data_IF_427190568400
#
_entry.id   IF_427190568400
#
_cell.length_a   1.000
_cell.length_b   1.000
_cell.length_c   1.000
_cell.angle_alpha   90.00
_cell.angle_beta   90.00
_cell.angle_gamma   90.00
#
_symmetry.space_group_name_H-M   'P 1'
#
loop_
_entity.id
_entity.type
_entity.pdbx_description
1 polymer ?
#
# COMPACT_ATOMS: atom_id res chain seq x y z
N UNK A 1 22.91 -6.57 -12.59
CA UNK A 1 22.05 -5.31 -13.65
C UNK A 1 22.31 -5.54 -15.33
N UNK A 2 23.55 -5.86 -15.35
CA UNK A 2 23.82 -6.26 -17.10
C UNK A 2 23.24 -7.28 -17.72
N UNK A 3 23.46 -8.54 -16.45
CA UNK A 3 23.32 -9.72 -17.09
C UNK A 3 21.56 -10.28 -17.08
N UNK A 4 20.91 -9.63 -16.27
CA UNK A 4 19.36 -9.88 -15.77
C UNK A 4 18.56 -8.83 -17.19
N UNK A 5 18.83 -7.63 -17.59
CA UNK A 5 18.49 -6.75 -18.43
C UNK A 5 17.58 -5.35 -17.23
N UNK A 6 17.88 -6.17 -15.94
CA UNK A 6 17.04 -5.10 -14.77
C UNK A 6 17.95 -4.35 -14.09
N UNK A 7 17.41 -2.89 -13.88
CA UNK A 7 18.36 -2.42 -13.05
C UNK A 7 18.54 -2.81 -11.46
N UNK A 8 17.63 -3.79 -11.47
CA UNK A 8 17.59 -3.87 -9.78
C UNK A 8 18.33 -5.71 -9.83
N UNK A 9 18.63 -5.93 -8.54
CA UNK A 9 18.68 -7.24 -8.33
C UNK A 9 18.24 -7.53 -7.33
N UNK A 10 17.42 -8.94 -6.80
CA UNK A 10 17.09 -9.45 -5.10
C UNK A 10 18.40 -10.36 -4.59
N UNK A 11 18.46 -10.18 -3.74
CA UNK A 11 20.03 -10.97 -3.02
C UNK A 11 19.52 -11.22 -1.36
N UNK A 12 18.77 -11.89 -1.03
CA UNK A 12 18.33 -12.43 -0.29
C UNK A 12 19.04 -12.50 0.70
N UNK A 13 20.62 -13.56 0.34
CA UNK A 13 22.10 -13.84 1.62
C UNK A 13 22.54 -11.92 2.13
N UNK A 14 21.62 -10.58 1.19
CA UNK A 14 22.90 -10.00 1.90
C UNK A 14 21.95 -8.89 3.06
N UNK A 15 20.78 -9.87 3.62
CA UNK A 15 19.90 -9.83 4.22
C UNK A 15 18.90 -8.44 4.24
N UNK A 16 18.13 -7.93 5.01
CA UNK A 16 17.37 -6.66 5.64
C UNK A 16 17.24 -6.58 6.55
N UNK A 17 17.06 -4.72 6.33
CA UNK A 17 17.12 -4.09 7.86
C UNK A 17 16.67 -2.89 8.11
N UNK A 18 15.32 -2.47 8.64
CA UNK A 18 15.20 -0.84 9.14
C UNK A 18 15.72 0.03 10.26
N UNK A 19 16.56 1.18 9.24
CA UNK A 19 17.24 1.69 10.13
C UNK A 19 15.65 3.18 10.73
N UNK A 20 16.38 3.22 12.23
CA UNK A 20 15.54 4.49 13.16
C UNK A 20 16.26 5.25 13.58
N UNK A 21 16.04 6.78 13.24
CA UNK A 21 16.82 7.48 14.24
C UNK A 21 15.60 8.41 14.52
N UNK A 22 16.33 9.52 15.62
CA UNK A 22 15.38 10.58 15.72
C UNK A 22 15.93 11.91 14.56
N UNK A 23 14.45 12.49 14.21
CA UNK A 23 14.01 13.26 12.95
C UNK A 23 15.25 14.23 13.10
N UNK A 24 16.01 14.87 14.12
CA UNK A 24 16.98 15.66 14.02
C UNK A 24 18.07 15.02 14.16
N UNK A 25 18.38 13.52 14.20
CA UNK A 25 19.37 12.87 14.20
C UNK A 25 20.50 13.06 13.08
N UNK A 26 21.73 12.39 13.34
CA UNK A 26 22.51 12.01 12.43
C UNK A 26 22.71 10.92 11.86
N UNK A 27 23.48 10.54 11.31
CA UNK A 27 24.29 9.22 11.10
C UNK A 27 24.79 8.38 11.95
N UNK A 28 25.22 8.96 13.00
CA UNK A 28 25.76 7.88 14.13
C UNK A 28 24.43 7.84 15.25
N UNK A 29 23.00 8.27 14.87
CA UNK A 29 21.70 7.97 15.57
C UNK A 29 21.15 6.82 15.19
N UNK A 30 21.18 6.30 13.81
CA UNK A 30 20.46 5.47 13.45
C UNK A 30 21.09 3.75 13.98
N UNK A 31 19.85 3.50 14.54
CA UNK A 31 19.61 2.17 15.08
C UNK A 31 19.31 1.25 14.37
N UNK A 32 19.68 0.28 13.93
CA UNK A 32 19.37 -0.75 12.63
C UNK A 32 18.61 -2.34 13.23
N UNK A 33 17.57 -2.74 12.67
CA UNK A 33 16.86 -3.59 12.98
C UNK A 33 17.11 -5.24 11.76
N UNK A 34 16.75 -5.61 12.52
CA UNK A 34 16.90 -7.01 11.24
C UNK A 34 15.38 -7.14 10.90
N UNK A 35 15.17 -7.76 9.77
CA UNK A 35 14.20 -7.76 9.01
C UNK A 35 14.21 -9.54 8.38
N UNK A 36 13.59 -10.24 7.89
CA UNK A 36 13.61 -11.32 6.81
C UNK A 36 13.92 -10.30 5.74
N UNK A 37 14.46 -10.93 4.38
CA UNK A 37 15.07 -10.44 3.40
C UNK A 37 13.65 -10.01 2.43
N UNK A 38 13.44 -9.10 1.77
CA UNK A 38 11.77 -9.02 1.42
C UNK A 38 11.73 -7.71 -0.02
N UNK A 39 10.68 -7.13 -0.20
CA UNK A 39 11.07 -5.78 -1.05
C UNK A 39 9.60 -5.14 -0.94
N UNK A 40 10.15 -3.84 -0.41
CA UNK A 40 9.03 -2.89 -0.41
C UNK A 40 8.42 -1.65 -1.57
N UNK A 41 7.51 -1.06 -2.70
CA UNK A 41 7.00 -0.33 -2.73
C UNK A 41 7.35 1.14 -1.80
N UNK A 42 6.16 0.42 -1.30
CA UNK A 42 5.34 1.58 -0.71
C UNK A 42 4.88 1.13 0.77
N UNK A 43 5.65 1.96 1.77
CA UNK A 43 4.67 2.04 3.24
C UNK A 43 3.40 2.73 2.83
N UNK A 44 1.93 2.03 4.05
CA UNK A 44 1.16 2.72 4.16
C UNK A 44 1.15 4.24 4.90
N UNK A 45 1.73 3.69 6.12
CA UNK A 45 1.98 4.85 7.40
C UNK A 45 3.46 4.19 8.61
N UNK A 46 3.42 5.13 9.27
CA UNK A 46 4.13 4.92 10.23
C UNK A 46 4.20 6.06 11.66
N UNK A 47 4.05 5.33 12.73
CA UNK A 47 4.02 6.09 13.97
C UNK A 47 4.55 5.73 15.23
N UNK A 48 5.01 6.36 16.14
CA UNK A 48 5.48 6.52 17.64
C UNK A 48 3.66 5.81 18.27
N UNK A 49 4.50 4.41 19.47
CA UNK A 49 3.50 4.02 20.23
C UNK A 49 4.40 3.70 21.23
N UNK A 50 4.67 4.53 22.51
CA UNK A 50 5.76 4.40 23.44
C UNK A 50 6.60 4.16 23.04
N UNK A 51 7.78 3.29 23.58
CA UNK A 51 8.83 2.71 22.96
C UNK A 51 8.62 1.82 21.72
N UNK A 52 7.51 2.15 21.23
CA UNK A 52 7.49 1.42 19.82
C UNK A 52 7.65 2.48 18.44
N UNK A 53 7.61 1.63 17.12
CA UNK A 53 7.77 2.17 16.09
C UNK A 53 6.59 0.94 15.48
N UNK A 54 5.20 1.57 14.99
CA UNK A 54 4.74 1.00 14.08
C UNK A 54 4.85 1.07 12.76
N UNK A 55 4.76 0.55 11.73
CA UNK A 55 5.12 0.65 10.17
C UNK A 55 3.95 -0.44 9.90
N UNK A 56 3.29 0.03 8.70
CA UNK A 56 2.60 -0.65 8.05
C UNK A 56 3.24 -0.70 6.37
N UNK A 57 3.49 -1.35 5.87
CA UNK A 57 3.80 -2.02 4.44
C UNK A 57 3.17 -2.94 3.21
N UNK A 58 3.08 -2.64 1.83
CA UNK A 58 2.92 -3.44 1.05
C UNK A 58 3.92 -4.40 0.83
N UNK A 59 4.85 -5.48 1.57
CA UNK A 59 5.32 -6.37 1.59
C UNK A 59 5.34 -7.25 0.26
N UNK A 60 6.67 -7.80 -0.17
CA UNK A 60 6.89 -8.68 -1.15
C UNK A 60 8.45 -9.28 -0.69
N UNK A 61 7.71 -10.73 -0.75
CA UNK A 61 8.63 -11.60 -0.22
C UNK A 61 10.20 -11.66 -1.25
N UNK A 62 10.31 -11.30 -2.71
CA UNK A 62 11.17 -11.04 -3.61
C UNK A 62 10.63 -9.93 -4.41
N UNK A 63 12.12 -9.34 -4.60
CA UNK A 63 11.81 -8.16 -5.63
C UNK A 63 11.40 -8.71 -6.63
N UNK A 64 10.64 -7.61 -8.03
CA UNK A 64 10.55 -8.10 -9.21
C UNK A 64 11.74 -7.83 -10.23
N UNK A 65 12.42 -8.47 -10.66
CA UNK A 65 13.76 -8.87 -11.11
C UNK A 65 13.37 -9.61 -12.90
N UNK A 66 13.65 -8.25 -13.57
CA UNK A 66 13.74 -8.75 -15.15
C UNK A 66 12.90 -8.01 -15.79
N UNK A 67 12.82 -7.19 -15.40
CA UNK A 67 11.91 -5.58 -15.63
C UNK A 67 9.95 -5.63 -15.95
N UNK A 68 9.63 -4.56 -16.25
CA UNK A 68 8.32 -4.03 -16.26
C UNK A 68 7.41 -5.84 -17.27
N UNK A 69 8.25 -5.84 -17.84
CA UNK A 69 7.69 -7.18 -19.07
C UNK A 69 7.87 -8.51 -18.58
N UNK A 70 8.75 -8.83 -17.53
CA UNK A 70 9.02 -10.43 -16.58
C UNK A 70 8.21 -10.15 -15.56
N UNK A 71 7.58 -9.58 -15.05
CA UNK A 71 7.54 -9.54 -14.08
C UNK A 71 6.74 -10.07 -12.90
N UNK A 72 5.53 -11.02 -12.96
CA UNK A 72 5.10 -12.30 -12.07
C UNK A 72 6.66 -13.48 -11.94
N UNK A 73 7.09 -13.47 -11.40
CA UNK A 73 7.87 -14.53 -10.33
C UNK A 73 6.67 -15.17 -9.77
N UNK A 74 5.53 -15.36 -9.55
CA UNK A 74 4.54 -15.83 -9.01
C UNK A 74 4.17 -15.11 -7.73
N UNK A 75 3.86 -15.59 -6.85
CA UNK A 75 3.08 -15.62 -5.32
C UNK A 75 4.44 -14.87 -4.37
N UNK A 76 5.61 -14.73 -4.98
CA UNK A 76 6.63 -14.20 -3.76
C UNK A 76 6.54 -12.57 -4.11
N UNK A 77 6.15 -12.40 -5.33
CA UNK A 77 6.60 -11.10 -6.33
C UNK A 77 5.16 -10.05 -5.79
N UNK A 78 4.26 -10.83 -4.99
CA UNK A 78 2.89 -9.91 -4.58
C UNK A 78 3.07 -9.06 -3.61
N UNK A 79 2.36 -7.97 -3.30
CA UNK A 79 2.33 -6.89 -2.15
C UNK A 79 1.77 -7.34 -1.60
N UNK A 80 1.49 -7.45 -0.34
CA UNK A 80 -0.01 -7.81 0.92
C UNK A 80 0.69 -6.74 1.66
N UNK A 81 -0.47 -6.69 2.50
CA UNK A 81 -0.29 -5.58 4.15
C UNK A 81 0.43 -6.27 4.88
N UNK A 82 1.43 -5.72 5.15
CA UNK A 82 1.77 -5.90 6.76
C UNK A 82 2.11 -5.12 7.58
N UNK A 83 2.41 -5.44 8.88
CA UNK A 83 2.45 -4.33 10.27
C UNK A 83 3.97 -5.20 10.55
N UNK A 84 4.64 -4.32 10.70
CA UNK A 84 6.19 -4.07 11.59
C UNK A 84 5.85 -3.06 12.73
N UNK A 85 6.08 -4.13 13.96
CA UNK A 85 6.25 -3.88 15.19
C UNK A 85 8.06 -3.86 15.25
N UNK A 86 8.36 -2.32 15.74
CA UNK A 86 9.76 -2.42 16.01
C UNK A 86 9.78 -1.81 17.65
N UNK A 87 10.18 -3.19 18.85
CA UNK A 87 10.15 -2.41 19.88
C UNK A 87 12.00 -1.80 19.99
N UNK A 88 12.13 -0.23 20.05
CA UNK A 88 12.68 0.53 20.56
C UNK A 88 13.74 -0.35 22.07
N UNK A 89 13.16 -0.97 23.13
CA UNK A 89 13.73 -1.34 24.23
C UNK A 89 14.80 -2.52 24.34
N UNK A 90 13.51 -3.36 23.56
CA UNK A 90 14.47 -5.08 23.20
C UNK A 90 15.34 -4.98 21.65
N UNK A 91 15.17 -3.89 21.02
CA UNK A 91 15.81 -4.19 19.76
C UNK A 91 15.62 -5.62 19.24
N UNK A 92 14.15 -5.32 18.86
CA UNK A 92 13.46 -7.13 18.07
C UNK A 92 12.71 -6.01 16.79
N UNK A 93 12.02 -6.66 16.05
CA UNK A 93 11.23 -6.44 15.19
C UNK A 93 10.42 -7.37 15.40
N UNK A 94 8.71 -7.42 15.26
CA UNK A 94 7.68 -8.21 14.87
C UNK A 94 7.08 -8.09 13.88
N UNK A 95 7.22 -8.80 13.06
CA UNK A 95 6.29 -9.38 11.47
C UNK A 95 5.53 -10.02 11.60
N UNK A 96 4.26 -9.38 11.18
CA UNK A 96 2.96 -9.45 10.98
C UNK A 96 1.81 -9.28 9.93
N UNK A 97 2.01 -10.36 8.92
CA UNK A 97 0.87 -10.56 7.47
C UNK A 97 -0.23 -9.89 8.11
N UNK A 98 -0.79 -8.76 7.84
CA UNK A 98 -2.46 -8.33 7.95
C UNK A 98 -3.32 -8.88 7.25
N UNK A 99 -3.19 -9.18 6.14
CA UNK A 99 -3.58 -9.71 5.13
C UNK A 99 -3.19 -10.39 3.67
N UNK A 100 -3.99 -11.23 3.46
CA UNK A 100 -3.41 -12.48 2.00
C UNK A 100 -3.53 -12.22 1.30
N UNK A 101 -4.75 -10.37 0.53
CA UNK A 101 -5.13 -10.13 -0.39
C UNK A 101 -4.04 -9.69 -0.99
N UNK A 102 -3.87 -9.64 -2.59
CA UNK A 102 -2.91 -8.74 -3.08
C UNK A 102 -2.92 -7.38 -3.47
N UNK A 103 -2.34 -6.63 -2.77
CA UNK A 103 -2.58 -5.37 -2.76
C UNK A 103 -0.87 -4.41 -2.72
N UNK A 104 -1.05 -3.28 -3.44
CA UNK A 104 -0.22 -1.93 -3.33
C UNK A 104 -0.97 -0.80 -3.52
N UNK A 105 -0.18 0.19 -3.79
CA UNK A 105 -0.11 1.87 -3.95
C UNK A 105 -1.40 2.28 -2.59
N UNK A 106 -0.40 1.95 -1.37
CA UNK A 106 -1.52 2.29 0.07
C UNK A 106 -1.78 3.41 0.49
N UNK A 107 -2.56 4.18 0.97
CA UNK A 107 -2.74 5.53 1.11
C UNK A 107 -3.63 5.64 2.66
N UNK A 108 -3.54 6.55 3.45
CA UNK A 108 -3.80 7.17 4.55
C UNK A 108 -4.82 8.39 3.91
N UNK A 109 -5.92 9.18 4.86
CA UNK A 109 -5.72 10.24 5.31
C UNK A 109 -4.12 10.83 5.63
N UNK A 110 -4.34 11.92 4.69
CA UNK A 110 -2.88 12.43 4.57
C UNK A 110 -2.48 13.71 6.00
N UNK A 111 -3.73 13.86 6.66
CA UNK A 111 -3.94 14.48 7.79
C UNK A 111 -3.02 13.55 9.42
N UNK A 112 -3.01 12.18 8.80
CA UNK A 112 -2.62 10.97 9.84
C UNK A 112 -0.99 10.49 9.22
N UNK A 113 -0.71 11.19 8.72
CA UNK A 113 0.56 10.87 8.23
C UNK A 113 1.99 10.98 9.85
N UNK A 114 2.36 9.78 9.30
CA UNK A 114 3.33 10.18 11.00
C UNK A 114 2.57 10.50 12.40
N UNK A 115 1.52 9.89 12.39
CA UNK A 115 0.42 9.53 13.24
C UNK A 115 -0.54 8.17 13.69
N UNK A 116 -0.91 8.17 14.65
CA UNK A 116 -1.67 6.83 14.30
C UNK A 116 -2.74 6.58 13.26
N UNK A 117 -2.66 5.27 13.38
CA UNK A 117 -4.02 5.94 11.91
C UNK A 117 -5.02 4.30 12.28
N UNK A 118 -6.38 4.50 12.05
CA UNK A 118 -7.26 3.42 12.52
C UNK A 118 -7.54 2.85 10.92
N UNK A 119 -7.15 3.74 10.02
CA UNK A 119 -7.82 3.30 8.41
C UNK A 119 -6.55 3.66 7.17
N UNK A 120 -6.66 2.47 6.28
CA UNK A 120 -5.88 2.42 4.74
C UNK A 120 -6.42 2.12 3.86
N UNK A 121 -5.94 2.18 2.74
CA UNK A 121 -6.33 2.36 1.16
C UNK A 121 -5.62 1.05 0.65
N UNK A 122 -5.91 0.27 -0.04
CA UNK A 122 -4.91 -0.13 -0.93
C UNK A 122 -5.51 -0.82 -2.12
N UNK A 123 -4.80 -0.68 -3.02
CA UNK A 123 -5.18 -0.58 -4.60
C UNK A 123 -5.42 -2.49 -4.90
N UNK A 124 -5.96 -2.74 -5.46
CA UNK A 124 -5.57 -4.61 -5.69
C UNK A 124 -4.67 -4.86 -6.87
N UNK A 125 -4.51 -5.77 -6.80
CA UNK A 125 -2.97 -6.21 -8.07
C UNK A 125 -3.89 -7.41 -8.34
N UNK A 126 -3.59 -7.34 -10.26
CA UNK A 126 -4.47 -8.21 -10.66
C UNK A 126 -3.29 -9.71 -10.72
N UNK A 127 -3.72 -10.37 -10.21
CA UNK A 127 -2.53 -11.52 -9.86
C UNK A 127 -3.11 -12.65 -10.87
N UNK A 128 -3.98 -12.59 -12.48
CA UNK A 128 -3.89 -13.45 -13.24
C UNK A 128 -3.31 -12.70 -14.53
N UNK A 129 -2.84 -11.55 -14.40
CA UNK A 129 -2.17 -11.04 -15.24
C UNK A 129 -0.50 -11.10 -15.92
N UNK A 130 -0.21 -11.20 -16.84
CA UNK A 130 1.37 -11.87 -17.23
C UNK A 130 2.06 -10.56 -16.81
N UNK A 131 1.69 -9.54 -16.85
CA UNK A 131 2.25 -8.23 -15.85
C UNK A 131 1.83 -7.80 -14.51
N UNK A 132 2.98 -6.66 -14.11
CA UNK A 132 1.94 -5.79 -13.21
C UNK A 132 1.05 -4.99 -13.44
N UNK A 133 -0.19 -5.37 -12.88
CA UNK A 133 -1.54 -4.67 -13.59
C UNK A 133 -2.16 -4.50 -12.14
N UNK A 134 -2.84 -3.30 -12.00
CA UNK A 134 -3.46 -2.97 -11.07
C UNK A 134 -5.17 -3.57 -11.60
N UNK A 135 -5.62 -4.20 -10.27
CA UNK A 135 -7.01 -4.62 -10.54
C UNK A 135 -8.25 -3.58 -10.20
N UNK A 136 -8.93 -4.18 -10.32
CA UNK A 136 -10.95 -4.13 -10.40
C UNK A 136 -11.13 -3.60 -8.93
N UNK A 137 -10.81 -3.94 -7.35
CA UNK A 137 -11.19 -3.92 -6.76
C UNK A 137 -9.83 -2.55 -5.54
N UNK A 138 -10.57 -2.03 -4.96
CA UNK A 138 -9.75 -0.97 -3.61
C UNK A 138 -9.94 -1.72 -2.36
N UNK A 139 -8.95 -2.05 -1.56
CA UNK A 139 -9.09 -2.32 -0.30
C UNK A 139 -9.12 -0.84 0.82
N UNK A 140 -10.48 -1.26 2.13
CA UNK A 140 -10.34 -0.23 3.17
C UNK A 140 -10.15 -1.71 4.09
N UNK A 141 -9.09 -0.47 5.07
CA UNK A 141 -8.40 -1.76 6.43
C UNK A 141 -9.03 -1.16 7.17
N UNK A 142 -9.60 -1.28 8.34
CA UNK A 142 -10.20 -0.65 9.41
C UNK A 142 -8.83 -1.65 10.68
N UNK A 143 -7.54 -0.97 10.26
CA UNK A 143 -6.25 -1.22 11.41
C UNK A 143 -6.61 -1.68 12.62
N UNK A 144 -7.37 -1.03 13.46
CA UNK A 144 -8.06 -1.15 14.55
C UNK A 144 -8.92 -2.73 15.11
N UNK A 145 -9.63 -2.70 14.29
CA UNK A 145 -10.34 -3.61 14.96
C UNK A 145 -9.89 -5.48 13.53
N UNK A 146 -9.08 -5.11 12.82
CA UNK A 146 -8.37 -5.95 11.69
C UNK A 146 -9.39 -6.73 10.73
N UNK A 147 -9.99 -5.80 9.75
CA UNK A 147 -10.96 -6.23 9.27
C UNK A 147 -10.58 -5.49 7.91
N UNK A 148 -11.17 -6.04 6.76
CA UNK A 148 -11.22 -5.45 5.29
C UNK A 148 -12.46 -5.67 5.13
N UNK A 149 -12.87 -4.28 4.39
CA UNK A 149 -13.66 -3.55 3.16
C UNK A 149 -13.25 -3.71 1.78
N UNK A 150 -14.08 -4.51 0.78
CA UNK A 150 -13.72 -4.01 -0.38
C UNK A 150 -14.91 -3.66 -1.53
N UNK A 151 -14.09 -2.55 -2.03
CA UNK A 151 -15.05 -1.62 -3.18
C UNK A 151 -14.85 -2.39 -4.69
N UNK A 152 -16.01 -2.96 -5.56
CA UNK A 152 -15.79 -3.73 -6.76
C UNK A 152 -16.15 -2.29 -7.18
N UNK A 153 -14.93 -1.65 -8.34
CA UNK A 153 -15.19 -0.66 -9.42
C UNK A 153 -15.66 -1.62 -10.57
N UNK A 154 -15.72 -3.00 -10.94
CA UNK A 154 -16.22 -3.35 -12.15
C UNK A 154 -15.67 -4.22 -13.07
N UNK A 155 -16.29 -4.90 -13.88
CA UNK A 155 -15.51 -5.48 -14.75
C UNK A 155 -14.47 -4.86 -15.65
N UNK A 156 -13.44 -4.98 -16.17
CA UNK A 156 -13.10 -4.39 -17.10
C UNK A 156 -12.46 -2.72 -16.71
N UNK A 157 -12.31 -2.69 -15.19
CA UNK A 157 -12.21 -1.14 -14.76
C UNK A 157 -10.97 -1.69 -14.25
N UNK A 158 -9.22 -0.83 -14.34
CA UNK A 158 -8.89 -1.03 -13.57
C UNK A 158 -8.67 0.73 -12.79
N UNK A 159 -8.60 0.49 -11.73
CA UNK A 159 -8.05 1.31 -10.70
C UNK A 159 -6.81 2.49 -10.62
N UNK A 160 -6.70 3.16 -10.17
CA UNK A 160 -5.26 4.45 -9.92
C UNK A 160 -5.35 4.12 -8.19
N UNK A 161 -4.25 4.58 -7.36
CA UNK A 161 -4.16 5.20 -6.42
C UNK A 161 -5.78 5.46 -5.27
N UNK A 162 -5.94 4.86 -4.60
CA UNK A 162 -7.19 5.80 -3.95
C UNK A 162 -6.60 6.94 -3.17
N UNK A 163 -7.42 7.87 -2.57
CA UNK A 163 -6.82 9.50 -2.00
C UNK A 163 -8.00 9.58 -1.60
N UNK A 164 -7.60 9.48 0.22
CA UNK A 164 -8.88 9.75 1.15
C UNK A 164 -9.18 11.51 0.82
N UNK A 165 -10.25 12.18 0.82
CA UNK A 165 -10.83 13.61 0.81
C UNK A 165 -11.30 13.26 2.27
N UNK A 166 -11.27 14.49 2.96
CA UNK A 166 -12.12 14.59 4.75
C UNK A 166 -13.05 15.41 3.69
N UNK A 167 -14.67 15.04 4.11
CA UNK A 167 -15.67 16.37 4.32
C UNK A 167 -15.13 17.80 4.75
N UNK A 168 -14.43 18.26 5.57
CA UNK A 168 -13.84 18.82 6.34
C UNK A 168 -12.71 19.00 7.16
N UNK A 169 -12.12 19.77 7.89
CA UNK A 169 -11.11 19.93 8.35
C UNK A 169 -10.93 19.13 9.78
N UNK A 170 -12.13 19.05 9.83
CA UNK A 170 -12.75 18.84 11.38
C UNK A 170 -13.03 17.43 11.38
N UNK A 171 -12.99 16.81 10.12
CA UNK A 171 -14.42 15.52 10.27
C UNK A 171 -13.25 14.16 11.05
N UNK A 172 -13.83 13.19 10.98
CA UNK A 172 -12.94 12.13 11.82
C UNK A 172 -12.53 11.13 10.37
N UNK A 173 -11.80 10.40 10.48
CA UNK A 173 -10.77 10.24 10.31
C UNK A 173 -11.14 9.07 8.64
N UNK A 174 -13.09 8.36 9.03
CA UNK A 174 -13.39 7.94 8.24
C UNK A 174 -14.69 8.83 7.89
N UNK A 175 -14.49 10.14 8.01
CA UNK A 175 -15.72 11.07 7.10
C UNK A 175 -15.27 11.72 6.16
N UNK A 176 -15.00 11.17 4.75
CA UNK A 176 -14.72 11.71 3.78
C UNK A 176 -15.07 10.98 2.42
N UNK A 177 -14.25 10.99 1.34
CA UNK A 177 -14.30 10.49 0.04
C UNK A 177 -13.05 9.46 -0.10
N UNK A 178 -12.99 8.44 -0.86
CA UNK A 178 -11.82 8.18 -1.73
C UNK A 178 -12.13 8.65 -2.93
N UNK A 179 -11.50 9.82 -3.47
CA UNK A 179 -10.98 9.97 -4.99
C UNK A 179 -10.43 8.65 -5.77
N UNK A 180 -10.51 8.50 -6.71
CA UNK A 180 -9.97 7.69 -7.98
C UNK A 180 -10.07 7.64 -9.07
N UNK A 181 -8.66 7.82 -9.89
CA UNK A 181 -8.92 7.72 -11.24
C UNK A 181 -8.93 6.51 -11.33
N UNK A 182 -9.87 5.81 -12.24
CA UNK A 182 -10.24 4.46 -13.22
C UNK A 182 -10.05 4.84 -14.70
N UNK A 183 -9.85 3.45 -14.99
CA UNK A 183 -9.46 3.20 -16.88
C UNK A 183 -10.70 2.12 -17.41
N UNK A 184 -11.59 2.78 -17.94
CA UNK A 184 -12.26 1.48 -18.13
C UNK A 184 -12.16 0.62 -19.78
N UNK A 185 -11.90 -0.42 -19.37
CA UNK A 185 -11.21 -0.73 -20.85
C UNK A 185 -12.10 -1.18 -22.30
N UNK A 186 -13.50 -1.11 -22.05
CA UNK A 186 -14.56 -1.69 -23.10
C UNK A 186 -14.35 -0.24 -23.98
N UNK A 187 -14.44 0.84 -23.21
CA UNK A 187 -14.94 2.21 -23.55
C UNK A 187 -14.06 3.63 -24.16
N UNK A 188 -12.65 2.69 -23.64
CA UNK A 188 -11.36 3.27 -23.79
C UNK A 188 -10.94 4.95 -23.07
N UNK A 189 -12.02 4.55 -22.14
CA UNK A 189 -12.44 5.85 -21.05
C UNK A 189 -11.72 5.94 -19.87
N UNK A 190 -11.27 7.18 -19.39
CA UNK A 190 -10.77 7.22 -17.91
C UNK A 190 -12.02 8.25 -17.62
N UNK A 191 -12.47 8.15 -15.55
CA UNK A 191 -13.21 8.70 -15.00
C UNK A 191 -12.46 8.91 -13.65
N UNK A 192 -12.99 9.82 -13.01
CA UNK A 192 -12.98 9.88 -11.71
C UNK A 192 -13.85 9.45 -10.81
N UNK A 193 -13.71 8.33 -10.01
CA UNK A 193 -14.75 7.79 -8.97
C UNK A 193 -14.29 8.22 -7.77
N UNK A 194 -15.90 8.88 -6.86
CA UNK A 194 -15.44 9.24 -6.00
C UNK A 194 -16.68 8.54 -5.13
N UNK A 195 -16.09 7.69 -3.92
CA UNK A 195 -16.79 6.61 -2.75
C UNK A 195 -16.74 7.25 -1.70
N UNK A 196 -17.88 6.75 -1.09
CA UNK A 196 -17.85 7.51 0.15
C UNK A 196 -17.29 6.55 1.12
N UNK A 197 -16.33 7.03 1.96
CA UNK A 197 -15.63 5.95 2.82
C UNK A 197 -16.01 5.44 3.69
N UNK A 198 -17.12 5.92 4.85
CA UNK A 198 -18.05 4.99 5.65
C UNK A 198 -18.73 3.67 4.78
N UNK A 199 -19.71 4.40 3.96
CA UNK A 199 -20.28 3.24 3.09
C UNK A 199 -19.56 2.65 1.73
N UNK A 200 -18.28 2.51 2.18
CA UNK A 200 -17.01 1.94 0.78
C UNK A 200 -17.66 0.80 0.25
N UNK A 201 -18.72 -0.60 0.34
CA UNK A 201 -18.97 -0.79 -0.52
C UNK A 201 -20.39 -0.94 -1.75
N UNK A 202 -20.88 0.34 -1.04
CA UNK A 202 -21.89 0.73 -1.72
C UNK A 202 -21.35 1.53 -3.40
N UNK A 203 -22.25 1.77 -4.14
CA UNK A 203 -21.75 2.47 -5.55
C UNK A 203 -21.17 3.52 -5.36
N UNK A 204 -20.59 4.05 -6.20
CA UNK A 204 -19.54 5.79 -6.23
C UNK A 204 -20.78 6.72 -6.02
N UNK A 205 -20.76 7.66 -5.58
CA UNK A 205 -20.94 8.62 -5.15
C UNK A 205 -21.36 9.75 -6.05
N UNK A 206 -20.09 9.34 -7.43
CA UNK A 206 -20.01 10.04 -8.37
C UNK A 206 -19.02 9.47 -9.04
N UNK A 207 -19.56 9.50 -10.50
CA UNK A 207 -18.37 9.04 -11.73
C UNK A 207 -18.02 10.24 -12.71
N UNK A 208 -17.16 10.89 -12.95
CA UNK A 208 -16.88 11.87 -13.97
C UNK A 208 -15.74 11.46 -14.60
N UNK A 209 -16.28 11.26 -16.03
CA UNK A 209 -15.75 11.10 -17.17
C UNK A 209 -14.52 12.38 -17.67
N UNK A 210 -13.37 11.86 -17.58
CA UNK A 210 -12.50 12.86 -18.25
C UNK A 210 -12.67 13.08 -19.39
N UNK A 211 -12.29 14.48 -20.25
CA UNK A 211 -12.20 14.70 -21.69
C UNK A 211 -11.12 14.02 -22.64
N UNK A 212 -10.26 13.43 -21.69
CA UNK A 212 -9.34 12.55 -22.37
C UNK A 212 -8.79 11.03 -21.66
N UNK A 213 -7.88 10.73 -22.43
CA UNK A 213 -7.65 9.29 -22.04
C UNK A 213 -6.68 9.55 -20.49
#
# INVERSE_FOLDING_TARGET
AVETGSPFGFKPECGARLGVMPRDGSNSDVRWFEIDPCYVFHPLNSYEEGNKIILYVCKQKEAMVGGFQEVYGGDTTIGRLWKWTIDLELGEVKEEQIDDAACDFPRVDDRRIGLKTDYGYCMTLDTNAESLTLGNHVHKYDLANNKRFTHNLGNNIKGGEPVFAPKSKESDEEDGWILMLAYEEETERSKLLIIDSKDFESPPVAEIYTPQR
#
